data_IF_181342731704
#
_entry.id   IF_181342731704
#
_cell.length_a   1.000
_cell.length_b   1.000
_cell.length_c   1.000
_cell.angle_alpha   90.00
_cell.angle_beta   90.00
_cell.angle_gamma   90.00
#
_symmetry.space_group_name_H-M   'P 1'
#
loop_
_entity.id
_entity.type
_entity.pdbx_description
1 polymer ?
#
# COMPACT_ATOMS: atom_id res chain seq x y z
N UNK A 1 -2.12 -2.55 16.49
CA UNK A 1 -1.06 -1.92 15.57
C UNK A 1 0.23 -1.78 16.38
N UNK A 2 1.43 -2.34 16.16
CA UNK A 2 2.73 -1.62 16.91
C UNK A 2 3.22 -0.40 15.59
N UNK A 3 3.50 0.70 16.15
CA UNK A 3 3.62 1.88 15.11
C UNK A 3 5.06 1.82 14.92
N UNK A 4 5.68 1.02 16.01
CA UNK A 4 7.11 1.14 15.71
C UNK A 4 7.75 -0.20 14.65
N UNK A 5 7.29 -1.39 14.47
CA UNK A 5 7.44 -2.10 13.45
C UNK A 5 5.84 -2.72 12.70
N UNK A 6 4.75 -2.26 12.54
CA UNK A 6 4.08 -2.10 11.62
C UNK A 6 2.95 -3.24 12.43
N UNK A 7 3.69 -4.37 12.98
CA UNK A 7 2.72 -5.57 13.64
C UNK A 7 1.30 -5.53 14.06
N UNK A 8 0.27 -5.99 13.63
CA UNK A 8 -0.43 -6.16 14.00
C UNK A 8 -0.55 -7.30 14.96
N UNK A 9 -0.44 -6.74 16.45
CA UNK A 9 -0.95 -7.53 17.89
C UNK A 9 -2.92 -7.77 18.01
N UNK A 10 -2.55 -9.01 18.33
CA UNK A 10 -3.47 -9.49 18.86
C UNK A 10 -4.35 -8.84 20.00
N UNK A 11 -5.86 -8.81 20.02
CA UNK A 11 -6.40 -8.17 21.44
C UNK A 11 -5.48 -8.70 22.78
N UNK A 12 -5.61 -9.90 23.11
CA UNK A 12 -4.40 -10.58 24.04
C UNK A 12 -3.58 -9.60 24.65
N UNK A 13 -2.61 -9.41 23.15
CA UNK A 13 -1.04 -8.36 23.37
C UNK A 13 -1.74 -7.33 23.56
N UNK A 14 -2.64 -6.63 23.43
CA UNK A 14 -3.27 -4.93 23.73
C UNK A 14 -2.71 -4.63 24.86
N UNK A 15 -2.80 -5.46 26.25
CA UNK A 15 -3.00 -5.40 27.66
C UNK A 15 -1.59 -4.59 28.11
N UNK A 16 -1.67 -3.52 28.80
CA UNK A 16 -0.35 -2.86 29.29
C UNK A 16 0.87 -3.29 29.60
N UNK A 17 0.63 -4.62 30.20
CA UNK A 17 1.82 -5.16 30.59
C UNK A 17 2.23 -5.88 29.24
N UNK A 18 1.80 -6.22 28.43
CA UNK A 18 2.02 -7.01 27.17
C UNK A 18 2.44 -5.90 26.46
N UNK A 19 2.32 -4.98 26.40
CA UNK A 19 2.37 -3.58 25.26
C UNK A 19 4.02 -3.08 25.90
N UNK A 20 4.05 -3.23 27.18
CA UNK A 20 5.53 -2.95 27.85
C UNK A 20 6.60 -4.15 27.40
N UNK A 21 6.51 -5.41 27.61
CA UNK A 21 6.99 -6.28 27.37
C UNK A 21 7.76 -5.94 25.60
N UNK A 22 6.39 -6.24 24.88
CA UNK A 22 6.78 -5.82 23.64
C UNK A 22 7.20 -4.98 23.23
N UNK A 23 7.52 -3.73 23.46
CA UNK A 23 8.14 -2.62 23.83
C UNK A 23 9.57 -2.83 24.11
N UNK A 24 9.93 -3.66 25.37
CA UNK A 24 11.26 -4.05 25.25
C UNK A 24 11.79 -4.86 24.77
N UNK A 25 10.81 -5.92 24.09
CA UNK A 25 11.65 -7.36 23.60
C UNK A 25 11.83 -6.26 21.93
N UNK A 26 10.83 -5.70 21.48
CA UNK A 26 11.54 -5.83 20.22
C UNK A 26 11.82 -4.71 19.91
N UNK A 27 12.26 -3.22 20.95
CA UNK A 27 12.14 -1.57 20.68
C UNK A 27 13.09 -1.69 21.80
N UNK A 28 14.23 -2.58 22.53
CA UNK A 28 14.66 -1.77 23.65
C UNK A 28 15.31 -0.73 23.54
N UNK A 29 15.33 0.20 22.24
CA UNK A 29 15.75 1.65 22.02
C UNK A 29 15.16 2.60 22.01
N UNK A 30 13.68 2.08 22.06
CA UNK A 30 12.99 3.14 22.45
C UNK A 30 12.19 3.18 23.44
N UNK A 31 12.39 2.06 24.56
CA UNK A 31 11.94 2.08 26.19
C UNK A 31 12.13 2.94 26.75
N UNK A 32 13.32 4.07 26.26
CA UNK A 32 12.86 5.27 27.34
C UNK A 32 12.53 6.41 27.07
N UNK A 33 11.70 6.18 25.79
CA UNK A 33 11.04 7.51 24.99
C UNK A 33 9.89 7.85 25.73
N UNK A 34 9.72 9.32 25.86
CA UNK A 34 8.41 9.81 26.38
C UNK A 34 6.85 9.78 25.82
N UNK A 35 6.29 9.98 26.60
CA UNK A 35 4.50 10.07 25.82
C UNK A 35 4.64 10.64 24.69
N UNK A 36 5.63 12.12 24.95
CA UNK A 36 5.22 13.11 23.80
C UNK A 36 6.11 11.96 22.42
N UNK A 37 7.09 11.99 22.29
CA UNK A 37 7.93 11.09 21.47
C UNK A 37 6.92 9.81 20.65
N UNK A 38 5.95 8.86 21.58
CA UNK A 38 4.69 8.43 20.87
C UNK A 38 3.56 9.11 20.41
N UNK A 39 2.72 10.20 20.97
CA UNK A 39 2.19 11.49 20.50
C UNK A 39 2.17 11.66 18.93
N UNK A 40 4.09 12.38 18.81
CA UNK A 40 4.28 12.61 18.01
C UNK A 40 4.18 11.69 16.56
N UNK A 41 4.68 10.46 17.10
CA UNK A 41 4.36 9.30 16.57
C UNK A 41 3.46 8.71 15.54
N UNK A 42 2.34 8.53 16.33
CA UNK A 42 0.77 8.86 16.14
C UNK A 42 0.25 9.76 15.55
N UNK A 43 0.66 11.10 15.79
CA UNK A 43 0.34 12.24 14.37
C UNK A 43 0.56 12.07 13.40
N UNK A 44 2.45 11.57 13.05
CA UNK A 44 2.92 11.24 11.82
C UNK A 44 1.55 10.24 11.26
N UNK A 45 1.72 9.04 11.95
CA UNK A 45 1.01 8.16 11.09
C UNK A 45 -0.18 8.57 10.94
N UNK A 46 -1.03 9.02 11.32
CA UNK A 46 -2.41 9.42 10.92
C UNK A 46 -2.31 10.66 9.72
N UNK A 47 -1.26 11.31 9.69
CA UNK A 47 -0.82 12.36 8.64
C UNK A 47 -0.23 11.85 7.27
N UNK A 48 0.20 10.62 7.63
CA UNK A 48 0.74 9.95 6.71
C UNK A 48 -0.15 10.23 5.21
N UNK A 49 0.08 10.00 4.14
CA UNK A 49 -0.40 10.36 2.65
C UNK A 49 -1.10 8.86 2.65
N UNK A 50 -2.22 8.22 2.24
CA UNK A 50 -2.54 6.78 1.49
C UNK A 50 -3.14 7.50 0.22
N UNK A 51 -2.84 6.05 -0.66
CA UNK A 51 -3.75 6.07 -2.06
C UNK A 51 -5.16 7.10 -1.95
N UNK A 52 -6.07 6.85 -1.03
CA UNK A 52 -7.59 6.98 -0.92
C UNK A 52 -8.07 8.57 -0.66
N UNK A 53 -6.26 9.24 -0.31
CA UNK A 53 -6.34 10.07 0.55
C UNK A 53 -5.68 11.51 -0.64
N UNK A 54 -4.71 10.85 -1.39
CA UNK A 54 -4.39 11.10 -2.50
C UNK A 54 -5.16 11.36 -4.00
N UNK A 55 -6.13 10.32 -3.82
CA UNK A 55 -7.11 10.18 -5.15
C UNK A 55 -8.49 10.44 -4.75
N UNK A 56 -8.01 11.34 -3.34
CA UNK A 56 -9.89 11.71 -3.07
C UNK A 56 -10.39 12.57 -3.43
N UNK A 57 -9.70 13.96 -4.01
CA UNK A 57 -10.34 14.97 -4.85
C UNK A 57 -9.67 15.10 -6.25
N UNK A 58 -9.55 13.91 -7.24
CA UNK A 58 -9.32 13.54 -8.42
C UNK A 58 -10.70 13.24 -9.32
N UNK A 59 -10.21 13.93 -10.58
CA UNK A 59 -11.60 13.65 -11.35
C UNK A 59 -11.12 12.15 -11.81
N UNK A 60 -12.23 11.50 -12.18
CA UNK A 60 -12.37 9.83 -13.39
C UNK A 60 -11.01 9.41 -13.64
N UNK A 61 -10.86 10.40 -14.16
CA UNK A 61 -9.40 10.39 -15.28
C UNK A 61 -8.60 10.10 -15.01
N UNK A 62 -8.30 9.82 -12.84
CA UNK A 62 -6.85 9.11 -12.45
C UNK A 62 -7.99 7.72 -12.14
N UNK A 63 -8.41 7.38 -12.50
CA UNK A 63 -9.31 6.35 -11.58
C UNK A 63 -8.16 4.83 -11.99
N UNK A 64 -7.70 5.20 -13.47
CA UNK A 64 -6.57 4.32 -14.36
C UNK A 64 -5.19 4.41 -13.41
N UNK A 65 -4.80 5.23 -12.93
CA UNK A 65 -3.46 5.79 -11.85
C UNK A 65 -3.78 4.82 -10.95
N UNK A 66 -4.65 5.15 -9.98
CA UNK A 66 -5.19 4.29 -8.88
C UNK A 66 -5.21 3.03 -8.90
N UNK A 67 -6.02 2.03 -10.06
CA UNK A 67 -6.15 0.83 -10.31
C UNK A 67 -4.63 0.57 -10.65
N UNK A 68 -3.84 0.83 -11.02
CA UNK A 68 -2.05 0.67 -11.33
C UNK A 68 -1.61 0.55 -10.52
N UNK A 69 -1.77 1.08 -9.36
CA UNK A 69 -0.86 1.05 -7.92
C UNK A 69 -1.73 0.10 -6.88
N UNK A 70 -2.87 -0.07 -7.20
CA UNK A 70 -3.36 -1.02 -6.13
C UNK A 70 -3.21 -2.33 -6.45
N UNK A 71 -3.28 -2.45 -7.98
CA UNK A 71 -3.02 -3.77 -9.18
C UNK A 71 -0.90 -4.07 -8.57
N UNK A 72 -0.45 -3.22 -8.62
CA UNK A 72 1.07 -3.20 -8.55
C UNK A 72 1.41 -4.06 -6.97
N UNK A 73 0.00 -3.52 -5.94
CA UNK A 73 0.23 -3.61 -4.81
C UNK A 73 -0.15 -5.30 -4.79
N UNK A 74 -0.80 -5.89 -5.30
CA UNK A 74 -1.16 -7.23 -5.23
C UNK A 74 -0.35 -7.93 -5.94
N UNK A 75 0.47 -7.10 -6.76
CA UNK A 75 1.59 -8.38 -7.89
C UNK A 75 2.40 -8.71 -6.49
N UNK A 76 3.05 -7.78 -5.78
CA UNK A 76 3.89 -7.43 -4.88
C UNK A 76 3.56 -8.34 -3.59
N UNK A 77 2.39 -8.21 -3.16
CA UNK A 77 1.62 -9.03 -2.11
C UNK A 77 1.99 -10.40 -2.67
N UNK A 78 1.30 -10.78 -3.78
CA UNK A 78 1.24 -12.03 -4.32
C UNK A 78 2.67 -13.12 -4.69
N UNK A 79 3.78 -12.14 -4.55
CA UNK A 79 5.38 -12.54 -4.85
C UNK A 79 4.72 -12.62 -6.50
N UNK A 80 4.47 -12.16 -7.19
CA UNK A 80 4.18 -12.13 -8.40
C UNK A 80 5.20 -11.43 -9.35
N UNK A 81 5.68 -11.69 -10.85
CA UNK A 81 6.45 -11.47 -11.61
C UNK A 81 5.92 -9.83 -12.44
N UNK A 82 6.88 -8.87 -12.09
CA UNK A 82 6.16 -7.71 -12.88
C UNK A 82 5.66 -7.54 -14.25
N UNK A 83 6.42 -8.22 -14.68
CA UNK A 83 5.56 -8.83 -16.19
C UNK A 83 4.36 -9.77 -16.31
N UNK A 84 3.67 -9.87 -15.38
CA UNK A 84 2.27 -9.99 -15.09
C UNK A 84 0.86 -9.33 -15.43
N UNK A 85 1.80 -7.93 -15.15
CA UNK A 85 0.83 -6.84 -15.45
C UNK A 85 0.55 -6.29 -16.74
N UNK A 86 1.62 -6.73 -17.20
CA UNK A 86 1.09 -6.45 -18.82
C UNK A 86 0.68 -7.76 -19.96
N UNK A 87 1.01 -9.00 -19.71
CA UNK A 87 0.77 -10.12 -20.24
C UNK A 87 -0.26 -10.81 -20.06
N UNK A 88 -0.84 -10.75 -18.71
CA UNK A 88 -1.63 -11.43 -17.87
C UNK A 88 -2.91 -10.30 -18.13
N UNK A 89 -2.63 -9.37 -16.96
CA UNK A 89 -4.17 -8.87 -16.33
C UNK A 89 -4.47 -7.54 -16.89
N UNK A 90 -3.71 -6.96 -18.02
CA UNK A 90 -4.34 -6.33 -19.30
C UNK A 90 -5.12 -6.87 -20.01
N UNK A 91 -4.87 -7.90 -20.39
CA UNK A 91 -5.81 -8.88 -21.60
C UNK A 91 -6.48 -9.49 -20.72
N UNK A 92 -6.89 -9.79 -19.96
CA UNK A 92 -7.72 -10.14 -18.76
C UNK A 92 -9.01 -9.04 -18.74
N UNK A 93 -8.18 -8.07 -18.16
CA UNK A 93 -8.67 -6.73 -17.94
C UNK A 93 -10.19 -6.17 -19.81
N UNK A 94 -9.14 -6.21 -20.66
CA UNK A 94 -9.41 -6.28 -21.95
C UNK A 94 -10.79 -7.50 -21.87
N UNK A 95 -10.25 -8.48 -22.38
CA UNK A 95 -11.75 -9.75 -22.18
C UNK A 95 -12.95 -9.48 -21.84
N UNK A 96 -12.67 -9.24 -20.44
CA UNK A 96 -14.27 -8.72 -19.52
C UNK A 96 -14.30 -7.35 -19.90
N UNK A 97 -14.00 -6.55 -20.19
CA UNK A 97 -14.49 -5.23 -20.94
C UNK A 97 -15.30 -5.54 -22.47
N UNK A 98 -14.76 -6.34 -23.37
CA UNK A 98 -15.14 -6.80 -24.20
C UNK A 98 -16.52 -7.31 -23.95
N UNK A 99 -16.20 -8.62 -23.22
CA UNK A 99 -17.38 -9.92 -23.39
C UNK A 99 -18.49 -9.47 -22.33
N UNK A 100 -18.26 -8.99 -21.13
CA UNK A 100 -19.11 -8.55 -19.78
C UNK A 100 -19.73 -7.51 -19.89
N UNK A 101 -19.14 -6.73 -20.47
CA UNK A 101 -19.09 -4.53 -20.29
C UNK A 101 -20.10 -4.87 -21.82
N UNK A 102 -19.34 -4.92 -23.36
CA UNK A 102 -19.71 -4.63 -23.88
C UNK A 102 -19.06 -3.07 -24.36
N UNK A 103 -17.52 -2.99 -23.41
CA UNK A 103 -17.34 -1.53 -23.99
C UNK A 103 -15.81 -1.23 -24.71
N UNK A 104 -15.61 -0.23 -25.01
CA UNK A 104 -14.63 -0.41 -25.60
C UNK A 104 -13.04 -0.51 -25.18
N UNK A 105 -12.12 -1.33 -24.64
CA UNK A 105 -11.35 -1.60 -24.21
C UNK A 105 -10.33 -0.87 -24.63
N UNK A 106 -9.66 0.06 -25.26
CA UNK A 106 -8.24 0.51 -25.80
C UNK A 106 -8.69 1.81 -25.06
N UNK A 107 -9.70 2.41 -24.72
CA UNK A 107 -8.96 4.15 -23.62
C UNK A 107 -9.03 3.53 -22.52
N UNK A 108 -9.31 2.44 -22.20
CA UNK A 108 -9.30 1.94 -20.78
C UNK A 108 -8.42 1.76 -20.05
N UNK A 109 -7.76 0.12 -21.12
CA UNK A 109 -6.30 -0.50 -20.80
C UNK A 109 -5.47 0.67 -20.90
N UNK A 110 -5.66 1.68 -21.57
CA UNK A 110 -4.24 2.52 -21.99
C UNK A 110 -4.38 3.57 -20.57
N UNK A 111 -5.25 3.64 -20.20
CA UNK A 111 -5.46 4.25 -18.85
C UNK A 111 -4.77 3.55 -17.39
N UNK A 112 -4.69 2.37 -17.51
CA UNK A 112 -3.98 1.39 -16.65
C UNK A 112 -2.56 1.34 -16.60
N UNK A 113 -1.35 2.09 -16.66
CA UNK A 113 -0.48 1.51 -16.96
C UNK A 113 0.49 0.69 -16.06
N UNK A 114 0.41 -0.48 -16.39
CA UNK A 114 0.99 -1.79 -16.07
C UNK A 114 2.21 -2.37 -16.75
N UNK A 115 3.12 -1.75 -17.60
CA UNK A 115 4.15 -2.23 -17.90
C UNK A 115 5.13 -3.17 -16.60
N UNK A 116 5.93 -3.31 -17.22
CA UNK A 116 7.28 -4.38 -16.61
C UNK A 116 7.62 -3.47 -15.45
N UNK A 117 7.92 -2.14 -15.99
CA UNK A 117 9.27 -1.08 -15.15
C UNK A 117 8.18 -0.19 -14.47
N UNK A 118 6.78 -0.20 -14.86
CA UNK A 118 6.07 0.85 -14.38
C UNK A 118 5.36 -0.22 -12.76
N UNK A 119 5.24 -1.39 -13.04
CA UNK A 119 4.93 -2.15 -12.00
C UNK A 119 6.12 -1.92 -11.05
N UNK A 120 7.59 -2.48 -11.28
CA UNK A 120 8.17 -2.47 -10.49
C UNK A 120 8.37 -0.83 -9.77
N UNK A 121 8.77 0.62 -10.57
CA UNK A 121 8.75 1.69 -10.22
C UNK A 121 7.65 2.10 -8.87
N UNK A 122 5.93 1.48 -9.11
CA UNK A 122 5.40 1.42 -8.17
C UNK A 122 5.34 1.27 -6.44
N UNK A 123 6.10 0.18 -6.92
CA UNK A 123 6.35 -1.25 -5.57
C UNK A 123 7.76 -0.69 -5.30
N UNK A 124 8.45 0.19 -5.68
CA UNK A 124 9.82 0.87 -5.07
C UNK A 124 9.21 2.25 -4.06
N UNK A 125 8.28 2.89 -4.80
CA UNK A 125 7.26 4.12 -3.98
C UNK A 125 7.29 3.87 -2.86
N UNK A 126 6.13 2.33 -3.05
CA UNK A 126 5.12 2.49 -1.97
C UNK A 126 6.37 1.66 -1.23
N UNK A 127 7.52 0.92 -0.81
CA UNK A 127 8.34 0.81 0.10
C UNK A 127 9.31 1.81 0.27
N UNK A 128 9.50 2.79 -0.44
CA UNK A 128 10.36 3.85 -0.03
C UNK A 128 9.37 4.71 1.13
N UNK A 129 7.87 5.25 0.93
CA UNK A 129 6.60 5.72 1.61
C UNK A 129 6.91 4.74 2.79
N UNK A 130 7.00 3.79 3.38
CA UNK A 130 7.03 2.73 4.17
C UNK A 130 8.54 2.78 5.16
N UNK A 131 9.65 2.83 4.56
CA UNK A 131 10.47 3.13 5.12
C UNK A 131 10.83 3.89 5.27
N UNK A 132 10.56 5.55 4.83
CA UNK A 132 10.77 6.57 5.10
C UNK A 132 9.82 7.32 6.67
N UNK A 133 9.26 6.09 6.93
CA UNK A 133 8.41 6.03 7.90
C UNK A 133 8.71 5.18 9.06
N UNK A 134 9.46 4.55 9.46
CA UNK A 134 10.24 3.57 9.89
C UNK A 134 11.42 4.12 10.61
#
# INVERSE_FOLDING_TARGET
MCLLCNKVLGNDAMKPSKLQDHLRRCHPDKTEKNLKYFQTLKDKFQKRPTLDRMFASTSQRNDGLRASYNISLLIAKFGKPHTIGEKLILTAVEEVLKTVLHKPASDIVKRIPLSSNTVERRIDEMSSDIESFL
#
